data_IF_657343804880
#
_entry.id   IF_657343804880
#
_cell.length_a   1.000
_cell.length_b   1.000
_cell.length_c   1.000
_cell.angle_alpha   90.00
_cell.angle_beta   90.00
_cell.angle_gamma   90.00
#
_symmetry.space_group_name_H-M   'P 1'
#
loop_
_entity.id
_entity.type
_entity.pdbx_description
1 polymer ?
#
# COMPACT_ATOMS: atom_id res chain seq x y z
N UNK A 1 -14.03 7.29 -20.91
CA UNK A 1 -14.90 8.51 -20.50
C UNK A 1 -14.79 9.55 -19.58
N UNK A 2 -14.57 10.48 -19.46
CA UNK A 2 -14.29 11.48 -18.25
C UNK A 2 -15.44 11.30 -17.72
N UNK A 3 -15.69 11.22 -16.47
CA UNK A 3 -17.05 11.46 -15.13
C UNK A 3 -17.03 12.02 -14.49
N UNK A 4 -17.65 12.99 -14.24
CA UNK A 4 -17.87 14.38 -14.12
C UNK A 4 -17.31 14.57 -12.14
N UNK A 5 -17.24 15.78 -11.46
CA UNK A 5 -16.46 16.32 -10.41
C UNK A 5 -17.29 15.39 -9.31
N UNK A 6 -17.15 14.45 -8.29
CA UNK A 6 -17.81 14.11 -7.53
C UNK A 6 -17.74 12.25 -6.70
N UNK A 7 -17.08 11.69 -7.73
CA UNK A 7 -17.04 10.51 -7.53
C UNK A 7 -15.72 9.84 -7.54
N UNK A 8 -15.88 8.79 -6.37
CA UNK A 8 -14.47 9.02 -5.43
C UNK A 8 -13.10 8.25 -6.17
N UNK A 9 -12.26 9.37 -6.58
CA UNK A 9 -10.99 9.42 -7.13
C UNK A 9 -10.08 8.18 -6.44
N UNK A 10 -10.13 8.38 -5.13
CA UNK A 10 -9.50 7.49 -4.02
C UNK A 10 -9.87 6.38 -4.25
N UNK A 11 -10.72 5.73 -4.46
CA UNK A 11 -11.66 4.77 -4.70
C UNK A 11 -10.73 3.67 -6.12
N UNK A 12 -11.00 4.83 -7.07
CA UNK A 12 -10.80 4.43 -8.77
C UNK A 12 -9.06 4.00 -8.47
N UNK A 13 -8.41 5.38 -7.62
CA UNK A 13 -7.06 4.88 -7.78
C UNK A 13 -6.41 3.62 -6.82
N UNK A 14 -7.38 3.24 -5.84
CA UNK A 14 -6.88 2.02 -5.26
C UNK A 14 -6.44 0.89 -6.51
N UNK A 15 -7.34 0.43 -7.14
CA UNK A 15 -7.49 -0.01 -8.40
C UNK A 15 -6.36 0.15 -9.57
N UNK A 16 -5.77 1.11 -9.88
CA UNK A 16 -5.12 1.53 -10.44
C UNK A 16 -3.69 1.16 -10.75
N UNK A 17 -3.21 0.27 -11.77
CA UNK A 17 -1.88 -0.48 -11.17
C UNK A 17 -0.73 1.17 -11.88
N UNK A 18 -1.04 2.39 -12.40
CA UNK A 18 -0.41 3.59 -12.99
C UNK A 18 -0.31 4.27 -11.77
N UNK A 19 -1.62 4.40 -11.22
CA UNK A 19 -1.62 5.63 -9.65
C UNK A 19 -0.79 4.51 -8.47
N UNK A 20 -0.39 2.90 -8.59
CA UNK A 20 -0.15 2.70 -7.69
C UNK A 20 1.76 2.55 -7.74
N UNK A 21 2.38 2.79 -9.31
CA UNK A 21 3.72 2.79 -9.47
C UNK A 21 3.85 4.01 -9.66
N UNK A 22 2.72 4.86 -9.45
CA UNK A 22 3.58 6.40 -9.28
C UNK A 22 3.57 7.33 -8.08
N UNK A 23 2.63 6.45 -6.82
CA UNK A 23 2.98 6.81 -5.72
C UNK A 23 3.94 6.61 -4.70
N UNK A 24 4.21 5.18 -5.28
CA UNK A 24 5.66 4.29 -5.35
C UNK A 24 6.44 4.81 -5.41
N UNK A 25 6.66 5.56 -6.66
CA UNK A 25 7.93 6.11 -7.82
C UNK A 25 8.30 7.68 -6.48
N UNK A 26 7.04 8.00 -5.87
CA UNK A 26 6.80 9.58 -5.52
C UNK A 26 7.34 9.57 -4.28
N UNK A 27 6.29 8.40 -3.46
CA UNK A 27 6.60 9.13 -1.95
C UNK A 27 7.35 7.75 -1.38
N UNK A 28 7.96 6.48 -2.23
CA UNK A 28 8.47 5.41 -1.69
C UNK A 28 7.17 4.50 -1.47
N UNK A 29 6.37 4.63 -0.65
CA UNK A 29 5.49 3.61 -0.20
C UNK A 29 3.98 3.94 -0.50
N UNK A 30 3.18 3.29 -1.12
CA UNK A 30 1.62 3.39 -1.33
C UNK A 30 0.73 3.51 0.13
N UNK A 31 0.83 4.39 0.93
CA UNK A 31 0.08 4.44 2.04
C UNK A 31 -1.82 4.76 2.09
N UNK A 32 -2.52 4.72 3.08
CA UNK A 32 -4.20 4.99 3.04
C UNK A 32 -3.86 6.86 2.47
N UNK A 33 -2.66 8.15 2.87
CA UNK A 33 -2.30 8.92 1.94
C UNK A 33 -2.85 9.25 0.57
N UNK A 34 -1.73 8.19 0.53
CA UNK A 34 -1.55 8.68 -0.94
C UNK A 34 -2.83 7.97 -1.77
N UNK A 35 -3.45 7.34 -1.21
CA UNK A 35 -5.00 7.06 -2.03
C UNK A 35 -6.45 7.32 -1.10
N UNK A 36 -5.99 8.77 -0.35
CA UNK A 36 -7.17 9.75 -0.52
C UNK A 36 -7.24 10.74 -2.00
N UNK A 37 -8.30 11.45 -1.90
CA UNK A 37 -8.67 11.94 -2.79
C UNK A 37 -7.51 13.06 -2.93
N UNK A 38 -7.27 13.89 -2.14
CA UNK A 38 -5.96 14.95 -1.45
C UNK A 38 -4.88 14.86 -2.89
N UNK A 39 -4.59 13.15 -2.50
CA UNK A 39 -3.08 13.19 -2.91
C UNK A 39 -3.32 13.05 -4.88
N UNK A 40 -4.56 11.94 -4.87
CA UNK A 40 -4.78 11.74 -6.09
C UNK A 40 -5.01 12.78 -7.65
N UNK A 41 -5.19 13.87 -6.23
CA UNK A 41 -5.53 15.33 -7.56
C UNK A 41 -4.24 15.93 -7.41
N UNK A 42 -3.31 15.57 -6.84
CA UNK A 42 -2.02 16.36 -6.85
C UNK A 42 -1.30 16.06 -8.37
N UNK A 43 -1.29 17.62 -8.81
CA UNK A 43 -0.36 17.52 -10.19
C UNK A 43 0.63 16.58 -10.42
N UNK A 44 1.84 16.37 -9.22
CA UNK A 44 2.84 15.56 -9.81
C UNK A 44 2.65 14.29 -9.80
N UNK A 45 1.79 13.43 -8.85
CA UNK A 45 1.26 12.24 -9.02
C UNK A 45 0.32 12.18 -10.51
N UNK A 46 -0.72 12.73 -10.77
CA UNK A 46 -1.17 12.79 -12.28
C UNK A 46 -0.18 12.84 -13.36
N UNK A 47 0.86 14.23 -13.25
CA UNK A 47 1.64 14.02 -14.26
C UNK A 47 3.24 12.50 -14.07
N UNK A 48 3.12 11.95 -13.22
CA UNK A 48 3.92 10.76 -13.01
C UNK A 48 3.20 10.12 -13.85
N UNK A 49 1.87 10.05 -13.20
CA UNK A 49 0.84 8.95 -13.37
C UNK A 49 1.05 8.51 -15.10
N UNK A 50 0.71 9.32 -15.66
CA UNK A 50 0.38 9.93 -17.41
C UNK A 50 2.11 9.28 -18.03
N UNK A 51 2.79 8.80 -17.40
CA UNK A 51 4.10 8.37 -17.80
C UNK A 51 3.85 6.85 -17.62
N UNK A 52 3.23 6.40 -16.79
CA UNK A 52 3.49 4.57 -17.00
C UNK A 52 2.57 3.81 -17.60
N UNK A 53 3.14 2.75 -17.95
CA UNK A 53 2.84 2.32 -19.09
C UNK A 53 2.94 1.03 -18.02
N UNK A 54 1.43 0.35 -18.35
CA UNK A 54 1.39 -1.28 -17.35
C UNK A 54 0.77 -2.22 -18.60
N UNK A 55 1.69 -3.54 -18.46
CA UNK A 55 1.58 -4.02 -19.78
C UNK A 55 0.86 -5.96 -19.27
N UNK A 56 0.40 -6.48 -19.92
CA UNK A 56 0.30 -7.95 -19.24
C UNK A 56 1.01 -8.24 -20.20
N UNK A 57 2.25 -9.46 -19.51
CA UNK A 57 3.07 -10.28 -19.71
C UNK A 57 2.68 -11.60 -19.38
N UNK A 58 2.11 -12.75 -20.71
CA UNK A 58 1.36 -14.21 -19.99
C UNK A 58 2.91 -14.91 -19.45
N UNK A 59 4.11 -14.28 -19.14
CA UNK A 59 5.38 -15.00 -19.01
C UNK A 59 5.38 -14.77 -17.51
N UNK A 60 4.94 -13.52 -16.73
CA UNK A 60 5.37 -12.91 -15.65
C UNK A 60 3.48 -13.40 -14.87
N UNK A 61 4.14 -14.04 -13.28
CA UNK A 61 3.17 -14.57 -12.86
C UNK A 61 2.27 -13.29 -11.69
N UNK A 62 0.92 -13.88 -11.54
CA UNK A 62 0.15 -13.61 -11.74
C UNK A 62 0.89 -12.05 -10.35
N UNK A 63 1.45 -13.09 -9.02
CA UNK A 63 2.84 -12.26 -8.38
C UNK A 63 3.75 -11.85 -8.06
N UNK A 64 4.24 -12.06 -9.46
CA UNK A 64 5.28 -11.28 -10.31
C UNK A 64 5.24 -9.53 -10.75
N UNK A 65 6.52 -8.90 -10.49
CA UNK A 65 6.13 -7.58 -11.30
C UNK A 65 7.63 -7.53 -12.07
N UNK A 66 7.55 -6.95 -12.88
CA UNK A 66 8.75 -6.13 -13.53
C UNK A 66 8.42 -4.57 -13.95
N UNK A 67 9.77 -3.99 -13.41
CA UNK A 67 9.35 -2.51 -13.74
C UNK A 67 11.15 -2.28 -14.27
N UNK A 68 10.77 -1.12 -14.99
CA UNK A 68 11.99 -0.64 -16.51
C UNK A 68 11.41 0.99 -16.24
N UNK A 69 12.43 2.16 -16.39
CA UNK A 69 12.54 3.30 -15.71
C UNK A 69 13.31 4.07 -16.71
N UNK A 70 12.92 5.01 -17.54
CA UNK A 70 13.91 5.49 -18.77
C UNK A 70 14.36 7.00 -18.29
N UNK A 71 15.00 7.25 -17.76
CA UNK A 71 15.47 8.75 -17.34
C UNK A 71 15.63 9.68 -18.40
N UNK A 72 15.62 10.91 -17.98
CA UNK A 72 16.20 11.97 -19.42
C UNK A 72 17.42 11.86 -19.85
N UNK A 73 18.75 11.14 -19.06
CA UNK A 73 19.84 11.42 -19.53
C UNK A 73 20.12 9.93 -20.46
N UNK A 74 19.23 8.87 -20.73
CA UNK A 74 19.58 8.38 -21.57
C UNK A 74 19.52 6.98 -20.30
N UNK A 75 19.87 6.74 -19.38
CA UNK A 75 19.78 5.44 -18.40
C UNK A 75 18.44 4.61 -18.08
N UNK A 76 18.40 3.12 -18.61
CA UNK A 76 17.62 2.44 -18.18
C UNK A 76 17.89 2.04 -16.57
N UNK A 77 16.54 2.31 -15.70
CA UNK A 77 17.04 1.38 -14.59
C UNK A 77 15.86 0.02 -14.48
N UNK A 78 16.02 -1.04 -14.37
CA UNK A 78 15.28 -2.38 -14.05
C UNK A 78 15.30 -3.15 -12.89
N UNK A 79 14.04 -3.21 -12.05
CA UNK A 79 14.02 -3.90 -11.07
C UNK A 79 12.68 -4.79 -11.44
N UNK A 80 12.91 -5.97 -10.84
CA UNK A 80 12.12 -7.72 -11.27
C UNK A 80 11.72 -8.08 -9.51
N UNK A 81 10.43 -8.53 -9.29
CA UNK A 81 9.94 -9.38 -8.07
C UNK A 81 9.51 -10.37 -8.28
N UNK A 82 9.86 -11.25 -8.15
CA UNK A 82 9.17 -12.92 -8.68
C UNK A 82 8.54 -13.29 -7.87
N UNK A 83 8.33 -12.81 -6.26
CA UNK A 83 7.08 -13.06 -5.79
C UNK A 83 6.73 -11.63 -5.21
N UNK A 84 5.18 -11.72 -4.61
CA UNK A 84 5.38 -10.11 -4.05
C UNK A 84 5.02 -10.55 -2.47
N UNK A 85 5.55 -9.59 -1.36
CA UNK A 85 5.68 -9.45 -0.43
C UNK A 85 4.37 -9.92 0.34
N UNK A 86 4.12 -10.68 1.33
CA UNK A 86 2.85 -11.46 1.59
C UNK A 86 2.37 -12.63 1.16
N UNK A 87 2.51 -13.09 -0.02
CA UNK A 87 2.30 -14.09 -0.77
C UNK A 87 2.94 -15.38 0.49
N UNK A 88 2.47 -16.51 -0.40
CA UNK A 88 2.68 -18.02 0.58
C UNK A 88 4.46 -17.85 0.51
N UNK A 89 4.61 -17.76 -0.88
CA UNK A 89 6.28 -18.01 -1.16
C UNK A 89 7.13 -16.54 -0.88
N UNK A 90 6.54 -15.30 -0.35
CA UNK A 90 7.04 -14.79 -0.31
C UNK A 90 5.88 -14.09 1.60
N UNK A 91 6.11 -14.59 2.65
CA UNK A 91 5.42 -14.63 3.30
C UNK A 91 5.62 -12.95 4.32
N UNK A 92 5.08 -12.01 5.05
CA UNK A 92 5.41 -11.00 5.70
C UNK A 92 5.33 -11.26 7.36
N UNK A 93 7.16 -10.59 7.39
CA UNK A 93 7.46 -10.87 8.74
C UNK A 93 6.75 -10.12 9.70
N UNK A 94 7.02 -10.59 11.43
CA UNK A 94 5.76 -10.24 12.44
C UNK A 94 6.34 -8.90 12.43
N UNK A 95 7.37 -8.74 12.19
CA UNK A 95 8.06 -6.96 12.25
C UNK A 95 7.29 -6.55 11.58
N UNK A 96 7.16 -6.85 10.37
CA UNK A 96 6.52 -5.86 9.35
C UNK A 96 4.95 -6.08 9.73
N UNK A 97 4.32 -6.79 9.93
CA UNK A 97 3.12 -6.68 9.95
C UNK A 97 2.32 -6.00 11.50
N UNK A 98 3.82 -5.98 12.56
CA UNK A 98 3.22 -4.80 13.49
C UNK A 98 4.09 -3.35 12.82
N UNK A 99 4.36 -3.14 11.83
CA UNK A 99 4.77 -1.71 11.47
C UNK A 99 3.48 -1.59 10.77
N UNK A 100 3.00 -2.30 9.90
CA UNK A 100 1.85 -1.73 9.27
C UNK A 100 0.88 -1.41 10.34
N UNK A 101 0.43 -2.54 11.43
CA UNK A 101 -0.30 -2.22 12.66
C UNK A 101 -0.03 -0.78 12.98
N UNK A 102 0.76 -0.28 13.22
CA UNK A 102 1.55 1.07 13.93
C UNK A 102 1.13 1.96 12.83
N UNK A 103 1.38 2.33 11.84
CA UNK A 103 1.32 2.52 10.82
C UNK A 103 -0.38 2.96 10.25
N UNK A 104 -1.18 1.83 9.96
CA UNK A 104 -2.53 2.13 10.26
C UNK A 104 -3.61 2.67 11.37
N UNK A 105 -3.16 2.22 12.26
CA UNK A 105 -3.31 2.92 13.62
C UNK A 105 -3.49 4.27 14.10
N UNK A 106 -1.95 4.93 12.97
CA UNK A 106 -1.71 6.44 13.38
C UNK A 106 -2.60 7.06 12.20
N UNK A 107 -3.23 6.82 11.29
CA UNK A 107 -4.15 7.23 10.82
C UNK A 107 -5.57 7.12 11.42
N UNK A 108 -5.91 6.82 12.31
CA UNK A 108 -7.34 6.49 12.85
C UNK A 108 -7.48 8.25 13.58
N UNK A 109 -8.71 8.10 14.18
CA UNK A 109 -8.51 9.33 15.25
C UNK A 109 -8.20 8.79 16.75
N UNK A 110 -8.68 7.96 17.22
CA UNK A 110 -8.14 7.44 18.67
C UNK A 110 -6.08 7.10 18.90
N UNK A 111 -5.73 8.13 19.68
CA UNK A 111 -4.31 8.44 19.49
C UNK A 111 -3.91 7.83 21.11
N UNK A 112 -4.58 6.21 20.68
CA UNK A 112 -3.80 5.27 22.00
C UNK A 112 -2.62 4.71 21.78
N UNK A 113 -1.81 4.49 22.17
CA UNK A 113 -0.80 3.47 22.38
C UNK A 113 -1.82 2.25 22.02
N UNK A 114 -0.74 1.67 20.93
CA UNK A 114 -1.03 0.70 19.59
C UNK A 114 -0.62 -0.35 20.14
N UNK A 115 0.72 -0.68 20.73
CA UNK A 115 1.75 -1.82 21.42
C UNK A 115 1.18 -2.65 22.08
N UNK A 116 0.25 -2.06 23.29
CA UNK A 116 -0.67 -3.24 24.26
C UNK A 116 -1.52 -3.95 23.43
N UNK A 117 -2.00 -3.19 22.07
CA UNK A 117 -3.03 -4.12 21.60
C UNK A 117 -2.26 -4.97 20.28
N UNK A 118 -0.80 -4.61 20.02
CA UNK A 118 -0.04 -5.57 19.08
C UNK A 118 0.13 -6.59 20.08
N UNK A 119 0.57 -6.61 21.58
CA UNK A 119 0.55 -7.84 22.35
C UNK A 119 -0.26 -8.66 22.98
N UNK A 120 -1.58 -8.20 23.19
CA UNK A 120 -2.59 -9.00 23.36
C UNK A 120 -3.08 -9.67 22.61
N UNK A 121 -2.92 -9.29 20.87
CA UNK A 121 -3.19 -9.99 19.38
C UNK A 121 -2.12 -11.07 19.27
N UNK A 122 -0.83 -11.16 19.56
CA UNK A 122 -0.07 -11.78 19.28
C UNK A 122 -0.23 -13.22 20.54
N UNK A 123 -0.77 -12.96 21.88
CA UNK A 123 -0.98 -14.16 22.41
C UNK A 123 -2.29 -14.13 23.10
N UNK A 124 -3.29 -14.11 21.78
CA UNK A 124 -4.80 -14.17 22.15
C UNK A 124 -5.34 -15.41 22.24
N UNK A 125 -4.47 -16.84 21.80
CA UNK A 125 -4.29 -17.74 22.10
C UNK A 125 -4.55 -18.21 23.87
N UNK A 126 -3.57 -17.71 24.75
CA UNK A 126 -3.57 -17.28 25.99
C UNK A 126 -4.58 -16.73 26.81
N UNK A 127 -5.27 -16.20 25.93
CA UNK A 127 -6.57 -14.97 26.46
C UNK A 127 -7.77 -15.58 27.41
N UNK A 128 -7.76 -15.93 28.90
CA UNK A 128 -9.26 -16.24 28.92
C UNK A 128 -9.99 -15.34 28.87
N UNK A 129 -10.01 -14.05 28.16
CA UNK A 129 -10.86 -12.88 27.56
C UNK A 129 -10.66 -12.09 27.07
N UNK A 130 -11.46 -12.62 25.71
CA UNK A 130 -11.05 -11.76 24.78
C UNK A 130 -11.76 -10.22 24.76
N UNK A 131 -12.82 -10.25 25.22
CA UNK A 131 -13.43 -8.71 25.73
C UNK A 131 -11.87 -7.92 26.12
N UNK A 132 -10.77 -8.23 26.68
CA UNK A 132 -9.59 -7.34 26.90
C UNK A 132 -8.85 -7.08 25.63
N UNK A 133 -9.32 -7.30 24.78
CA UNK A 133 -8.59 -7.22 23.21
C UNK A 133 -9.46 -5.83 22.89
N UNK A 134 -10.75 -6.54 23.06
CA UNK A 134 -11.67 -5.22 22.74
C UNK A 134 -11.57 -3.83 23.88
N UNK A 135 -11.54 -3.97 25.13
CA UNK A 135 -10.98 -2.83 25.41
C UNK A 135 -9.77 -2.05 25.22
N UNK A 136 -9.18 -2.45 24.51
CA UNK A 136 -8.23 -1.94 24.38
C UNK A 136 -8.38 -0.93 22.35
N UNK A 137 -9.28 -1.37 21.64
CA UNK A 137 -10.19 -0.30 20.59
C UNK A 137 -11.16 0.04 20.83
N UNK A 138 -11.56 0.68 22.01
CA UNK A 138 -12.75 1.66 22.16
C UNK A 138 -12.19 2.70 22.94
#
# INVERSE_FOLDING_TARGET
>A
MPIGPGHARGREAAVSAQHGAAVCFLYGAPGIAQYRDACVIRPDVEAFGIKVCVEKDPAIAVDAAQVSIDTRDGRCHSSEIRRVLGSLARPTTEAQIETKVRDLAATGTQRRPVQPLIDALWHLEESSDVSEVMRLVR
#
